data_IF_785420227016
#
_entry.id   IF_785420227016
#
_cell.length_a   1.000
_cell.length_b   1.000
_cell.length_c   1.000
_cell.angle_alpha   90.00
_cell.angle_beta   90.00
_cell.angle_gamma   90.00
#
_symmetry.space_group_name_H-M   'P 1'
#
loop_
_entity.id
_entity.type
_entity.pdbx_description
1 polymer ?
#
# COMPACT_ATOMS: atom_id res chain seq x y z
N UNK A 1 -1.67 4.16 28.47
CA UNK A 1 -2.97 3.32 27.53
C UNK A 1 -2.91 3.24 26.01
N UNK A 2 -2.68 1.53 25.68
CA UNK A 2 -2.69 1.41 24.19
C UNK A 2 -3.94 1.16 23.47
N UNK A 3 -4.17 1.82 22.54
CA UNK A 3 -5.56 1.92 22.10
C UNK A 3 -5.42 0.88 20.94
N UNK A 4 -6.04 -0.10 20.91
CA UNK A 4 -5.94 -1.77 20.32
C UNK A 4 -6.46 -0.66 18.60
N UNK A 5 -5.29 -1.44 18.17
CA UNK A 5 -6.23 -1.05 16.27
C UNK A 5 -5.87 -2.66 15.70
N UNK A 6 -7.13 -2.33 15.24
CA UNK A 6 -7.90 -3.65 14.18
C UNK A 6 -7.77 -3.59 12.58
N UNK A 7 -6.44 -4.35 12.04
CA UNK A 7 -6.69 -4.28 10.26
C UNK A 7 -7.19 -5.15 9.74
N UNK A 8 -8.07 -4.93 9.15
CA UNK A 8 -8.70 -5.77 8.10
C UNK A 8 -9.03 -6.01 6.73
N UNK A 9 -9.71 -6.22 5.61
CA UNK A 9 -9.90 -6.08 4.99
C UNK A 9 -11.06 -4.64 4.37
N UNK A 10 -10.88 -3.63 3.89
CA UNK A 10 -11.96 -2.53 3.34
C UNK A 10 -13.23 -2.79 2.60
N UNK A 11 -14.13 -2.43 2.93
CA UNK A 11 -15.14 -2.64 3.00
C UNK A 11 -16.02 -1.22 2.11
N UNK A 12 -17.23 -1.48 1.47
CA UNK A 12 -17.44 -0.63 0.73
C UNK A 12 -18.20 0.75 2.13
N UNK A 13 -18.36 0.09 3.30
CA UNK A 13 -18.65 1.19 4.54
C UNK A 13 -17.67 1.80 4.62
N UNK A 14 -16.49 1.70 4.80
CA UNK A 14 -15.43 2.54 4.87
C UNK A 14 -15.07 3.33 3.95
N UNK A 15 -15.72 3.86 2.90
CA UNK A 15 -15.80 4.67 2.14
C UNK A 15 -16.01 6.14 2.70
N UNK A 16 -17.22 6.49 3.37
CA UNK A 16 -16.83 8.04 3.74
C UNK A 16 -15.77 7.95 4.57
N UNK A 17 -15.14 7.35 5.69
CA UNK A 17 -14.10 7.63 6.24
C UNK A 17 -12.63 7.24 5.46
N UNK A 18 -12.13 7.28 4.32
CA UNK A 18 -11.94 6.81 3.56
C UNK A 18 -11.43 7.83 2.89
N UNK A 19 -12.62 8.92 2.34
CA UNK A 19 -12.74 10.36 1.76
C UNK A 19 -11.98 10.91 2.76
N UNK A 20 -12.63 11.29 3.93
CA UNK A 20 -12.24 11.92 5.13
C UNK A 20 -10.59 12.18 5.14
N UNK A 21 -10.07 11.02 5.16
CA UNK A 21 -9.02 10.92 5.25
C UNK A 21 -8.14 11.51 3.56
N UNK A 22 -8.57 10.85 2.89
CA UNK A 22 -7.93 11.46 1.68
C UNK A 22 -8.04 13.40 1.37
N UNK A 23 -9.08 13.40 2.38
CA UNK A 23 -9.45 15.12 2.10
C UNK A 23 -8.63 15.47 3.18
N UNK A 24 -8.13 14.76 4.15
CA UNK A 24 -7.23 15.48 5.52
C UNK A 24 -5.62 15.36 4.97
N UNK A 25 -5.51 14.68 3.75
CA UNK A 25 -3.95 14.46 3.30
C UNK A 25 -3.77 14.98 2.17
N UNK A 26 -4.26 15.28 1.24
CA UNK A 26 -4.18 15.69 -0.12
C UNK A 26 -5.04 16.56 -0.55
N UNK A 27 -4.34 17.53 -1.19
CA UNK A 27 -5.13 18.89 -1.95
C UNK A 27 -6.32 18.00 -3.07
N UNK A 28 -7.10 18.85 -3.72
CA UNK A 28 -7.70 18.16 -4.06
C UNK A 28 -7.50 17.53 -5.92
N UNK A 29 -6.61 18.27 -6.33
CA UNK A 29 -6.22 17.25 -7.32
C UNK A 29 -5.54 15.88 -7.13
N UNK A 30 -4.75 15.91 -6.02
CA UNK A 30 -4.39 14.42 -5.42
C UNK A 30 -5.05 13.73 -4.80
N UNK A 31 -6.08 13.89 -4.20
CA UNK A 31 -7.20 13.16 -4.06
C UNK A 31 -7.80 12.16 -4.34
N UNK A 32 -8.12 10.91 -3.95
CA UNK A 32 -8.46 9.72 -4.63
C UNK A 32 -10.04 10.09 -4.88
N UNK A 33 -10.92 10.08 -5.94
CA UNK A 33 -12.59 10.13 -5.75
C UNK A 33 -12.80 8.98 -5.48
N UNK A 34 -14.02 8.87 -4.99
CA UNK A 34 -15.63 8.23 -4.08
C UNK A 34 -15.29 6.92 -5.11
N UNK A 35 -15.19 7.14 -6.61
CA UNK A 35 -15.75 5.89 -6.93
C UNK A 35 -13.98 5.21 -7.46
N UNK A 36 -13.15 5.56 -7.56
CA UNK A 36 -11.94 5.60 -7.53
C UNK A 36 -11.50 4.15 -6.38
N UNK A 37 -12.00 4.69 -5.11
CA UNK A 37 -11.93 3.85 -4.15
C UNK A 37 -12.85 2.65 -4.06
N UNK A 38 -14.03 2.79 -4.24
CA UNK A 38 -15.58 1.62 -4.29
C UNK A 38 -14.77 0.98 -5.43
N UNK A 39 -14.10 1.38 -6.93
CA UNK A 39 -13.87 0.61 -7.62
C UNK A 39 -12.36 -0.48 -7.29
N UNK A 40 -11.84 0.20 -6.17
CA UNK A 40 -10.68 -0.30 -5.39
C UNK A 40 -11.08 -1.60 -4.70
N UNK A 41 -12.10 -0.99 -3.95
CA UNK A 41 -12.28 -2.27 -2.92
C UNK A 41 -13.27 -3.45 -3.43
N UNK A 42 -13.53 -3.04 -4.61
CA UNK A 42 -14.36 -4.00 -5.58
C UNK A 42 -13.49 -5.16 -5.90
N UNK A 43 -12.54 -4.79 -6.04
CA UNK A 43 -11.39 -5.27 -7.88
C UNK A 43 -10.00 -5.88 -6.79
N UNK A 44 -9.81 -5.06 -5.68
CA UNK A 44 -8.83 -5.46 -4.55
C UNK A 44 -9.04 -5.85 -3.09
N UNK A 45 -10.15 -6.85 -3.34
CA UNK A 45 -10.81 -6.64 -2.00
C UNK A 45 -9.51 -7.73 -1.11
N UNK A 46 -8.80 -8.18 -1.13
CA UNK A 46 -8.05 -9.17 -0.46
C UNK A 46 -7.00 -8.53 -0.32
N UNK A 47 -6.50 -7.41 -0.62
CA UNK A 47 -5.29 -6.74 -0.55
C UNK A 47 -5.65 -5.41 0.25
N UNK A 48 -6.45 -4.71 -0.10
CA UNK A 48 -6.86 -3.13 0.50
C UNK A 48 -7.14 -3.44 2.15
N UNK A 49 -6.43 -3.19 3.04
CA UNK A 49 -6.10 -3.35 3.89
C UNK A 49 -7.01 -1.67 4.87
N UNK A 50 -7.63 -1.77 5.51
CA UNK A 50 -7.74 -0.90 6.92
C UNK A 50 -7.66 -1.38 8.01
N UNK A 51 -6.97 0.21 9.10
CA UNK A 51 -6.44 -0.07 9.96
C UNK A 51 -7.74 0.74 11.31
N UNK A 52 -8.11 0.58 11.97
CA UNK A 52 -9.50 0.76 12.58
C UNK A 52 -9.00 0.98 14.50
N UNK A 53 -9.24 2.08 14.85
CA UNK A 53 -9.17 2.24 16.47
C UNK A 53 -10.54 1.93 16.67
N UNK A 54 -10.80 1.91 17.96
CA UNK A 54 -12.37 1.44 18.75
C UNK A 54 -13.83 2.18 17.42
N UNK A 55 -13.50 3.46 17.24
CA UNK A 55 -14.30 4.34 17.08
C UNK A 55 -14.23 5.07 15.50
N UNK A 56 -12.63 4.81 15.14
CA UNK A 56 -12.89 5.14 13.67
C UNK A 56 -11.75 4.88 12.77
N UNK A 57 -11.82 4.83 11.47
CA UNK A 57 -10.51 4.40 10.55
C UNK A 57 -9.40 5.24 10.79
N UNK A 58 -8.18 4.71 11.17
CA UNK A 58 -7.09 5.67 11.27
C UNK A 58 -5.74 5.75 9.87
N UNK A 59 -6.62 4.50 8.79
CA UNK A 59 -5.56 4.82 7.92
C UNK A 59 -5.53 3.52 7.21
N UNK A 60 -5.29 3.33 6.07
CA UNK A 60 -5.17 2.47 4.82
C UNK A 60 -4.43 2.28 3.67
N UNK A 61 -3.99 0.82 2.93
CA UNK A 61 -3.17 0.13 2.51
C UNK A 61 -3.90 0.01 1.36
N UNK A 62 -3.61 0.36 0.17
CA UNK A 62 -4.07 -0.34 -1.54
C UNK A 62 -2.87 -1.10 -1.48
N UNK A 63 -2.74 -2.59 -2.12
CA UNK A 63 -1.86 -3.00 -2.86
C UNK A 63 -2.70 -3.52 -4.15
N UNK A 64 -2.63 -3.00 -4.78
CA UNK A 64 -2.85 -3.76 -6.68
C UNK A 64 -2.33 -4.46 -7.25
N UNK A 65 -2.63 -5.98 -7.47
CA UNK A 65 -1.98 -6.73 -8.60
C UNK A 65 -1.57 -6.36 -9.79
N UNK A 66 -0.40 -6.27 -9.84
CA UNK A 66 0.54 -6.30 -11.02
C UNK A 66 0.97 -7.20 -11.54
N UNK A 67 1.18 -7.85 -12.54
CA UNK A 67 1.74 -8.76 -13.31
C UNK A 67 2.56 -8.27 -14.29
N UNK A 68 4.06 -8.93 -14.51
CA UNK A 68 5.04 -7.83 -15.34
C UNK A 68 4.26 -8.80 -16.96
N UNK A 69 4.69 -7.63 -18.27
CA UNK A 69 4.16 -8.04 -19.17
C UNK A 69 3.85 -9.19 -20.14
N UNK A 70 5.23 -9.88 -19.98
CA UNK A 70 5.73 -10.89 -20.71
C UNK A 70 5.99 -11.84 -20.13
N UNK A 71 5.34 -12.27 -18.91
CA UNK A 71 5.43 -13.62 -18.56
C UNK A 71 4.48 -13.66 -17.41
N UNK A 72 3.40 -14.25 -17.53
CA UNK A 72 1.81 -14.08 -16.83
C UNK A 72 1.88 -15.00 -15.38
N UNK A 73 3.22 -15.24 -14.94
CA UNK A 73 3.23 -16.30 -13.79
C UNK A 73 3.89 -15.33 -13.12
N UNK A 74 4.56 -14.39 -12.86
CA UNK A 74 4.87 -14.12 -12.10
C UNK A 74 4.14 -12.59 -11.39
N UNK A 75 3.52 -12.46 -10.28
CA UNK A 75 2.43 -11.51 -9.97
C UNK A 75 2.81 -10.49 -8.64
N UNK A 76 2.86 -9.95 -8.77
CA UNK A 76 3.54 -8.66 -7.43
C UNK A 76 1.96 -7.79 -7.36
N UNK A 77 1.80 -7.26 -5.79
CA UNK A 77 1.27 -6.46 -5.29
C UNK A 77 2.39 -5.20 -6.03
N UNK A 78 1.54 -3.60 -5.73
CA UNK A 78 1.58 -2.33 -6.59
C UNK A 78 0.64 -1.86 -5.43
N UNK A 79 2.00 -1.18 -4.49
CA UNK A 79 1.01 -0.10 -3.25
C UNK A 79 0.72 1.62 -4.02
N UNK A 80 -0.32 0.96 -4.15
CA UNK A 80 -1.44 2.81 -5.07
C UNK A 80 -1.92 3.45 -3.97
N UNK A 81 -2.44 3.38 -3.09
CA UNK A 81 -2.33 4.34 -1.54
C UNK A 81 -1.84 3.81 -0.44
N UNK A 82 -0.95 4.72 0.62
CA UNK A 82 -0.97 4.39 1.87
C UNK A 82 -1.27 5.74 2.82
N UNK A 83 -2.20 5.55 3.41
CA UNK A 83 -2.68 6.85 3.96
C UNK A 83 -3.13 6.74 5.65
N UNK A 84 -2.71 7.86 6.31
CA UNK A 84 -2.69 7.99 7.63
C UNK A 84 -3.34 9.07 8.10
N UNK A 85 -4.31 9.29 8.49
CA UNK A 85 -4.97 10.04 9.21
C UNK A 85 -3.93 10.83 9.97
N UNK A 86 -4.46 12.07 10.00
CA UNK A 86 -3.44 13.06 10.15
C UNK A 86 -3.32 13.07 11.88
N UNK A 87 -4.01 12.81 12.58
CA UNK A 87 -3.95 12.42 13.98
C UNK A 87 -3.51 11.92 14.38
N UNK A 88 -3.14 10.83 13.98
CA UNK A 88 -2.40 9.85 13.78
C UNK A 88 -0.86 9.30 13.47
N UNK A 89 -0.66 10.56 12.85
CA UNK A 89 0.44 10.34 12.49
C UNK A 89 1.83 10.04 13.69
N UNK A 90 2.56 9.81 12.88
CA UNK A 90 4.39 9.19 13.65
C UNK A 90 3.58 8.21 15.07
N UNK A 91 2.88 7.22 14.30
CA UNK A 91 2.32 6.32 15.77
C UNK A 91 2.77 4.93 15.23
N UNK A 92 3.26 4.97 14.03
CA UNK A 92 3.65 3.39 13.85
C UNK A 92 2.80 2.96 13.06
N UNK A 93 1.95 3.45 12.72
CA UNK A 93 0.27 2.74 11.55
C UNK A 93 0.87 2.66 10.35
N UNK A 94 1.28 3.15 9.58
CA UNK A 94 2.13 2.99 8.11
C UNK A 94 2.79 1.56 8.16
N UNK A 95 3.62 1.51 9.32
CA UNK A 95 4.77 0.40 9.58
C UNK A 95 3.85 -1.10 9.99
N UNK A 96 2.16 -1.13 11.14
CA UNK A 96 1.81 -2.06 10.73
C UNK A 96 0.88 -2.21 9.44
N UNK A 97 0.23 -0.95 8.83
CA UNK A 97 -0.54 -1.72 7.47
C UNK A 97 0.49 -1.94 6.76
N UNK A 98 1.76 -2.06 6.89
CA UNK A 98 2.96 -2.19 5.53
C UNK A 98 2.96 -3.83 5.87
N UNK A 99 3.59 -4.28 7.09
CA UNK A 99 3.44 -5.52 7.64
C UNK A 99 2.18 -6.21 7.52
N UNK A 100 0.89 -5.76 7.61
CA UNK A 100 -0.31 -6.17 7.24
C UNK A 100 0.04 -7.25 5.65
N UNK A 101 -0.20 -6.10 4.66
CA UNK A 101 0.13 -6.32 3.88
C UNK A 101 1.28 -7.17 3.34
N UNK A 102 2.26 -7.28 4.20
CA UNK A 102 3.29 -8.34 3.59
C UNK A 102 3.00 -9.41 3.55
N UNK A 103 2.44 -9.65 5.10
CA UNK A 103 1.73 -11.20 5.56
C UNK A 103 0.64 -11.39 3.92
N UNK A 104 -0.27 -10.55 3.76
CA UNK A 104 -1.05 -11.34 2.59
C UNK A 104 -0.51 -11.70 1.51
N UNK A 105 0.66 -10.70 1.26
CA UNK A 105 1.71 -11.43 -0.13
C UNK A 105 1.94 -12.75 0.12
N UNK A 106 2.44 -12.63 1.47
CA UNK A 106 2.83 -14.16 1.48
C UNK A 106 1.88 -14.94 1.51
N UNK A 107 1.16 -14.94 2.18
CA UNK A 107 -0.47 -16.17 2.17
C UNK A 107 -0.87 -16.11 0.70
N UNK A 108 -0.56 -15.13 -0.21
CA UNK A 108 -1.21 -15.45 -1.52
C UNK A 108 -0.15 -15.31 -2.40
N UNK A 109 0.58 -15.73 -2.37
CA UNK A 109 2.40 -16.07 -2.72
C UNK A 109 2.40 -15.17 -3.68
N UNK A 110 2.52 -14.18 -3.59
CA UNK A 110 3.10 -13.40 -4.94
C UNK A 110 4.33 -13.22 -4.57
N UNK A 111 5.24 -12.72 -5.51
CA UNK A 111 6.38 -12.44 -5.20
C UNK A 111 6.98 -11.17 -4.72
N UNK A 112 5.96 -10.33 -4.44
CA UNK A 112 6.54 -9.13 -3.65
C UNK A 112 5.46 -7.85 -3.43
N UNK A 113 5.93 -6.63 -3.60
CA UNK A 113 5.14 -6.01 -3.01
C UNK A 113 6.17 -4.61 -3.62
N UNK A 114 5.55 -3.46 -4.73
CA UNK A 114 6.56 -2.63 -5.33
C UNK A 114 5.60 -1.40 -4.80
N UNK A 115 6.48 -0.28 -4.83
CA UNK A 115 5.93 1.39 -4.92
C UNK A 115 6.93 1.84 -5.33
N UNK A 116 6.53 3.35 -5.65
CA UNK A 116 7.15 4.58 -6.02
C UNK A 116 7.04 5.61 -4.61
N UNK A 117 8.00 5.92 -4.14
CA UNK A 117 8.63 6.91 -3.39
C UNK A 117 9.15 8.21 -3.38
N UNK A 118 8.47 9.21 -3.02
CA UNK A 118 9.21 10.75 -3.55
C UNK A 118 10.33 10.11 -2.44
N UNK A 119 11.47 11.69 -2.42
CA UNK A 119 12.40 11.40 -1.38
C UNK A 119 12.03 11.30 -0.50
N UNK A 120 11.44 12.00 0.08
CA UNK A 120 11.30 12.21 1.85
C UNK A 120 10.87 10.65 2.17
N UNK A 121 10.04 10.16 1.65
CA UNK A 121 9.98 8.94 2.38
C UNK A 121 10.89 7.89 1.88
N UNK A 122 11.95 7.97 1.20
CA UNK A 122 12.57 6.83 1.03
C UNK A 122 13.38 5.97 2.26
N UNK A 123 13.81 7.26 2.90
CA UNK A 123 14.61 6.20 4.26
C UNK A 123 13.42 5.37 5.04
N UNK A 124 12.01 5.84 4.99
CA UNK A 124 11.03 5.55 5.71
C UNK A 124 10.87 3.79 4.93
N UNK A 125 10.46 3.90 3.91
CA UNK A 125 10.76 2.73 3.02
C UNK A 125 11.97 1.72 3.19
N UNK A 126 12.93 2.01 3.31
CA UNK A 126 13.82 1.62 3.03
C UNK A 126 14.33 0.64 4.78
N UNK A 127 13.68 1.52 5.57
CA UNK A 127 13.86 1.24 6.97
C UNK A 127 12.86 0.01 7.63
N UNK A 128 11.67 0.04 6.64
CA UNK A 128 10.92 -1.10 6.33
C UNK A 128 10.83 -2.58 5.20
N UNK A 129 11.85 -2.31 5.01
CA UNK A 129 12.55 -3.15 4.18
C UNK A 129 12.62 -3.59 2.69
N UNK A 130 12.03 -2.13 2.10
CA UNK A 130 12.32 -1.82 1.06
C UNK A 130 13.26 -1.82 0.48
N UNK A 131 14.01 -2.29 -0.78
CA UNK A 131 15.07 -1.79 -1.63
C UNK A 131 14.99 -1.22 -2.73
N UNK A 132 16.38 -0.56 -3.43
CA UNK A 132 15.88 0.20 -4.35
C UNK A 132 16.05 -0.65 -5.77
N UNK A 133 14.81 -0.91 -7.05
CA UNK A 133 14.74 -1.72 -7.73
C UNK A 133 15.69 -1.04 -8.62
N UNK A 134 16.69 -1.66 -9.01
CA UNK A 134 17.38 -1.15 -10.34
C UNK A 134 16.52 -1.44 -11.71
N UNK A 135 16.25 -0.64 -12.45
CA UNK A 135 15.38 0.01 -13.31
C UNK A 135 16.66 0.33 -14.54
N UNK A 136 16.40 -0.47 -15.71
CA UNK A 136 17.13 -0.48 -16.93
C UNK A 136 16.76 0.52 -17.93
N UNK A 137 17.09 1.50 -18.34
CA UNK A 137 16.28 2.31 -19.43
C UNK A 137 15.56 3.91 -18.92
N UNK A 138 15.17 4.67 -19.84
CA UNK A 138 14.86 6.03 -20.06
C UNK A 138 13.39 6.22 -19.71
N UNK A 139 13.03 5.26 -18.72
CA UNK A 139 11.25 5.17 -19.25
C UNK A 139 11.20 5.67 -17.53
N UNK A 140 12.58 5.67 -16.94
CA UNK A 140 12.11 6.59 -15.61
C UNK A 140 12.64 7.86 -15.58
N UNK A 141 12.37 8.94 -15.84
CA UNK A 141 13.09 10.05 -16.26
C UNK A 141 12.55 10.92 -14.98
N UNK A 142 11.88 10.76 -14.12
CA UNK A 142 11.55 11.70 -13.27
C UNK A 142 12.54 11.52 -12.14
N UNK A 143 12.93 12.79 -11.74
CA UNK A 143 14.14 12.35 -11.03
C UNK A 143 14.09 12.63 -9.32
N UNK A 144 12.91 12.73 -8.99
CA UNK A 144 12.04 13.02 -7.81
C UNK A 144 11.42 11.46 -7.52
N UNK A 145 11.54 10.51 -7.63
CA UNK A 145 10.50 9.26 -7.05
C UNK A 145 11.84 8.06 -7.45
N UNK A 146 11.24 7.16 -6.25
CA UNK A 146 12.23 6.09 -6.35
C UNK A 146 11.28 4.65 -6.39
N UNK A 147 11.62 3.72 -7.11
CA UNK A 147 11.33 2.74 -7.40
C UNK A 147 11.40 1.57 -6.66
N UNK A 148 10.65 1.13 -5.51
CA UNK A 148 11.23 0.08 -4.62
C UNK A 148 10.53 -1.47 -4.54
N UNK A 149 10.94 -2.48 -4.32
CA UNK A 149 10.73 -3.64 -3.67
C UNK A 149 10.70 -4.18 -2.79
N UNK A 150 10.07 -4.97 -2.20
CA UNK A 150 9.87 -6.00 -1.03
C UNK A 150 9.73 -7.30 -1.48
N UNK A 151 10.81 -7.87 -1.69
CA UNK A 151 10.58 -9.58 -1.91
C UNK A 151 10.32 -10.51 -0.94
N UNK A 152 9.28 -11.11 -1.17
CA UNK A 152 8.65 -12.30 -0.26
C UNK A 152 9.59 -13.27 -0.45
N UNK A 153 10.47 -13.54 0.53
CA UNK A 153 11.29 -14.67 1.30
C UNK A 153 10.51 -15.95 0.71
N UNK A 154 9.20 -16.26 1.05
CA UNK A 154 8.86 -17.24 1.35
C UNK A 154 8.17 -17.80 -0.14
N UNK A 155 8.58 -17.10 -1.15
CA UNK A 155 7.80 -17.18 -2.74
C UNK A 155 8.33 -18.57 -3.52
N UNK A 156 7.64 -19.26 -3.66
CA UNK A 156 8.59 -20.67 -4.17
C UNK A 156 8.31 -20.55 -6.05
N UNK A 157 9.13 -20.26 -6.65
CA UNK A 157 9.23 -20.38 -7.66
C UNK A 157 8.39 -21.93 -8.27
N UNK A 158 7.83 -22.54 -9.02
CA UNK A 158 7.09 -23.18 -9.81
C UNK A 158 8.42 -24.50 -10.64
N UNK A 159 9.18 -25.26 -10.42
CA UNK A 159 9.87 -25.59 -10.77
C UNK A 159 9.52 -26.54 -12.37
#
# INVERSE_FOLDING_TARGET
MEIPITIRQATLLDLDEMLAIEEANFSSEEAVSRQSLEESIRKSAGTFLVARDENQLVGYVLGAEVSETHTQTLLNLEIKRLAIHPDHWRQGLGTLLLAALKQVTVELDYQGILLQSPDELLSYFEMNGFVEEEVTGSQYDSGSEWYLIWANPFYQEEI
#
